data_IF_971925753913
#
_entry.id   IF_971925753913
#
_cell.length_a   1.000
_cell.length_b   1.000
_cell.length_c   1.000
_cell.angle_alpha   90.00
_cell.angle_beta   90.00
_cell.angle_gamma   90.00
#
_symmetry.space_group_name_H-M   'P 1'
#
loop_
_entity.id
_entity.type
_entity.pdbx_description
1 polymer ?
#
# COMPACT_ATOMS: atom_id res chain seq x y z
N UNK A 1 -20.64 26.13 -9.10
CA UNK A 1 -20.50 24.95 -9.51
C UNK A 1 -19.16 25.46 -10.17
N UNK A 2 -18.41 24.18 -9.21
CA UNK A 2 -16.75 24.15 -9.27
C UNK A 2 -16.04 23.39 -10.76
N UNK A 3 -15.85 23.74 -11.90
CA UNK A 3 -15.03 22.79 -12.67
C UNK A 3 -15.25 21.73 -12.36
N UNK A 4 -15.51 20.32 -13.30
CA UNK A 4 -14.99 19.61 -12.64
C UNK A 4 -13.50 19.07 -13.22
N UNK A 5 -12.83 19.21 -12.88
CA UNK A 5 -11.00 19.14 -13.73
C UNK A 5 -11.66 18.06 -13.83
N UNK A 6 -10.80 17.56 -14.58
CA UNK A 6 -10.17 16.06 -15.17
C UNK A 6 -9.01 15.95 -14.82
N UNK A 7 -8.30 14.48 -14.05
CA UNK A 7 -7.25 14.40 -13.65
C UNK A 7 -6.72 14.28 -14.71
N UNK A 8 -5.63 15.07 -14.95
CA UNK A 8 -3.80 15.30 -16.77
C UNK A 8 -4.84 16.13 -17.32
N UNK A 9 -5.98 16.44 -17.07
CA UNK A 9 -6.25 17.00 -18.55
C UNK A 9 -5.92 18.58 -18.22
N UNK A 10 -5.46 19.33 -19.47
CA UNK A 10 -4.97 20.34 -19.37
C UNK A 10 -5.93 22.03 -18.91
N UNK A 11 -5.31 22.68 -18.09
CA UNK A 11 -6.86 23.65 -17.67
C UNK A 11 -6.50 25.02 -18.60
N UNK A 12 -7.65 25.60 -18.95
CA UNK A 12 -7.72 26.74 -19.76
C UNK A 12 -7.77 27.87 -18.91
N UNK A 13 -6.57 28.20 -18.55
CA UNK A 13 -6.43 29.84 -17.85
C UNK A 13 -6.49 31.40 -18.48
N UNK A 14 -6.92 32.20 -18.02
CA UNK A 14 -6.65 33.59 -18.83
C UNK A 14 -5.58 34.03 -18.63
N UNK A 15 -4.82 34.43 -19.48
CA UNK A 15 -3.30 34.44 -19.86
C UNK A 15 -3.40 36.60 -19.85
N UNK A 16 -2.90 36.99 -18.65
CA UNK A 16 -2.75 38.55 -18.56
C UNK A 16 -1.80 38.71 -19.00
N UNK A 17 -1.17 39.83 -19.79
CA UNK A 17 0.30 40.13 -20.40
C UNK A 17 0.45 41.69 -19.23
N UNK A 18 1.65 41.30 -18.25
CA UNK A 18 2.14 42.21 -17.47
C UNK A 18 3.38 42.98 -17.61
N UNK A 19 3.31 42.84 -18.76
CA UNK A 19 5.04 43.65 -19.42
C UNK A 19 6.24 43.07 -19.92
N UNK A 20 7.16 43.34 -19.85
CA UNK A 20 8.23 42.73 -20.18
C UNK A 20 9.59 42.97 -18.73
N UNK A 21 10.21 41.86 -19.01
CA UNK A 21 11.52 41.85 -18.06
C UNK A 21 12.57 42.14 -18.63
N UNK A 22 13.59 43.08 -17.80
CA UNK A 22 14.76 43.74 -18.25
C UNK A 22 15.75 43.00 -18.29
N UNK A 23 16.08 41.87 -17.55
CA UNK A 23 17.03 40.54 -17.52
C UNK A 23 16.20 39.16 -18.32
N UNK A 24 17.16 38.35 -18.77
CA UNK A 24 16.74 36.94 -19.19
C UNK A 24 16.41 36.48 -17.82
N UNK A 25 15.08 35.89 -17.15
CA UNK A 25 15.23 35.09 -16.31
C UNK A 25 15.51 34.07 -15.92
N UNK A 26 16.58 33.13 -15.40
CA UNK A 26 17.13 31.99 -15.50
C UNK A 26 15.78 31.67 -14.10
N UNK A 27 15.39 31.96 -13.44
CA UNK A 27 14.91 31.54 -11.94
C UNK A 27 13.91 32.74 -11.62
N UNK A 28 12.41 32.60 -11.31
CA UNK A 28 11.39 33.06 -11.14
C UNK A 28 10.85 32.52 -9.74
N UNK A 29 10.69 33.30 -8.80
CA UNK A 29 10.16 33.03 -7.69
C UNK A 29 9.64 33.79 -6.50
N UNK A 30 8.41 33.39 -6.45
CA UNK A 30 7.44 34.48 -5.16
C UNK A 30 7.75 34.35 -4.06
N UNK A 31 7.87 35.58 -2.80
CA UNK A 31 8.06 35.93 -1.77
C UNK A 31 6.71 34.67 -1.05
N UNK A 32 7.05 34.10 0.25
CA UNK A 32 6.23 33.71 0.74
C UNK A 32 4.95 33.44 0.95
N UNK A 33 4.56 34.83 1.26
CA UNK A 33 3.15 35.64 1.40
C UNK A 33 2.47 35.93 -0.44
N UNK A 34 3.54 35.97 -1.34
CA UNK A 34 3.43 36.13 -2.89
C UNK A 34 3.27 37.66 -3.62
N UNK A 35 3.17 38.35 -2.21
CA UNK A 35 3.49 40.04 -2.55
C UNK A 35 4.59 40.58 -3.40
N UNK A 36 5.93 39.61 -3.43
CA UNK A 36 6.91 40.17 -4.12
C UNK A 36 6.75 38.95 -5.19
N UNK A 37 7.76 38.97 -6.47
CA UNK A 37 8.52 37.92 -7.13
C UNK A 37 9.43 38.39 -7.69
N UNK A 38 10.90 37.96 -7.66
CA UNK A 38 12.22 38.19 -8.14
C UNK A 38 12.01 37.36 -9.65
N UNK A 39 12.74 38.37 -10.34
CA UNK A 39 13.54 37.48 -11.49
C UNK A 39 14.97 37.41 -11.28
N UNK A 40 15.26 36.83 -11.67
CA UNK A 40 17.00 36.44 -11.28
C UNK A 40 17.55 35.64 -12.55
N UNK A 41 18.58 36.34 -13.63
CA UNK A 41 18.98 35.71 -14.65
C UNK A 41 20.41 36.97 -15.16
N UNK A 42 21.79 36.39 -15.56
CA UNK A 42 22.83 37.15 -16.10
C UNK A 42 23.41 38.18 -15.24
N UNK A 43 23.71 37.61 -14.28
CA UNK A 43 24.45 37.67 -13.22
C UNK A 43 23.63 38.77 -12.19
N UNK A 44 22.21 39.35 -12.55
CA UNK A 44 21.23 40.33 -11.51
C UNK A 44 19.95 39.61 -10.99
N UNK A 45 19.87 40.52 -10.14
CA UNK A 45 18.65 40.46 -9.66
C UNK A 45 17.40 41.28 -9.86
N UNK A 46 16.11 41.04 -9.91
CA UNK A 46 15.00 42.19 -9.74
C UNK A 46 13.93 41.92 -8.97
N UNK A 47 13.48 42.52 -8.16
CA UNK A 47 11.99 41.95 -7.38
C UNK A 47 11.24 43.23 -7.79
N UNK A 48 10.06 42.68 -8.06
CA UNK A 48 8.59 43.57 -8.58
C UNK A 48 7.39 42.98 -7.55
N UNK A 49 6.61 43.59 -7.53
CA UNK A 49 4.93 43.23 -6.74
C UNK A 49 4.44 42.31 -7.61
N UNK A 50 4.02 41.87 -7.59
CA UNK A 50 3.43 40.83 -7.96
C UNK A 50 2.33 40.92 -8.53
N UNK A 51 1.58 41.76 -7.86
CA UNK A 51 -0.10 42.30 -8.63
C UNK A 51 0.20 43.37 -9.79
N UNK A 52 1.13 44.16 -10.23
CA UNK A 52 1.28 45.67 -10.99
C UNK A 52 3.21 45.02 -11.57
N UNK A 53 4.08 44.55 -11.20
CA UNK A 53 5.38 43.91 -11.65
C UNK A 53 5.90 45.68 -11.55
N UNK A 54 5.85 45.97 -10.74
CA UNK A 54 6.11 47.59 -10.08
C UNK A 54 7.74 47.17 -9.61
N UNK A 55 8.75 47.84 -10.15
CA UNK A 55 10.42 47.95 -9.35
C UNK A 55 10.21 47.98 -8.07
N UNK A 56 11.01 47.10 -7.06
CA UNK A 56 11.09 47.36 -5.49
C UNK A 56 12.36 47.59 -5.31
N UNK A 57 13.48 46.36 -5.86
CA UNK A 57 14.85 46.70 -5.74
C UNK A 57 15.41 45.73 -6.56
N UNK A 58 16.69 46.44 -6.48
CA UNK A 58 17.29 44.80 -7.85
C UNK A 58 18.64 45.03 -7.29
N UNK A 59 19.89 44.37 -7.79
CA UNK A 59 20.82 44.23 -7.81
C UNK A 59 21.77 43.48 -8.90
N UNK A 60 23.02 43.09 -8.53
CA UNK A 60 24.48 42.13 -8.78
C UNK A 60 23.47 40.06 -7.99
N UNK A 61 23.16 39.70 -8.46
CA UNK A 61 23.64 38.08 -7.82
C UNK A 61 23.34 37.37 -8.78
N UNK A 62 24.07 35.97 -8.38
CA UNK A 62 23.85 34.53 -9.33
C UNK A 62 22.66 34.53 -8.88
N UNK A 63 22.83 34.02 -7.78
CA UNK A 63 20.91 33.64 -7.51
C UNK A 63 20.42 34.44 -6.12
N UNK A 64 19.70 34.35 -6.02
CA UNK A 64 18.57 34.67 -5.26
C UNK A 64 17.64 33.79 -4.13
N UNK A 65 17.23 33.63 -3.31
CA UNK A 65 16.53 32.97 -2.27
C UNK A 65 15.39 33.82 -1.18
N UNK A 66 14.58 33.08 -1.17
CA UNK A 66 13.59 34.12 -0.37
C UNK A 66 13.59 33.26 1.18
N UNK A 67 13.55 34.31 2.43
CA UNK A 67 13.06 33.74 3.74
C UNK A 67 11.73 33.28 3.71
N UNK A 68 11.10 32.19 4.97
CA UNK A 68 9.98 32.36 5.11
C UNK A 68 8.88 33.53 5.65
N UNK A 69 10.09 34.38 6.11
CA UNK A 69 9.70 35.71 6.45
C UNK A 69 9.73 36.55 5.29
N UNK A 70 8.67 36.84 4.82
CA UNK A 70 8.49 37.42 3.26
C UNK A 70 9.43 39.50 3.35
N UNK A 71 9.94 39.32 4.25
CA UNK A 71 11.10 40.75 4.45
C UNK A 71 12.61 40.58 4.13
N UNK A 72 12.61 39.27 4.65
CA UNK A 72 13.95 38.65 4.29
C UNK A 72 14.40 37.80 3.24
N UNK A 73 15.90 38.33 2.42
CA UNK A 73 16.01 37.67 1.88
C UNK A 73 17.60 37.20 1.30
N UNK A 74 18.36 36.12 0.74
CA UNK A 74 19.91 36.13 0.65
C UNK A 74 19.64 36.46 -1.23
N UNK A 75 21.20 36.69 -1.23
CA UNK A 75 21.41 36.84 -2.63
C UNK A 75 22.94 36.09 -2.87
N UNK A 76 23.73 35.51 -3.70
CA UNK A 76 24.80 35.04 -3.71
C UNK A 76 25.33 36.08 -4.66
N UNK A 77 26.76 36.84 -4.67
CA UNK A 77 26.96 37.59 -5.42
C UNK A 77 27.69 37.37 -6.25
N UNK A 78 28.74 35.83 -5.38
CA UNK A 78 29.86 35.00 -5.77
C UNK A 78 30.10 33.92 -5.23
N UNK A 79 31.23 33.21 -5.99
CA UNK A 79 31.51 31.76 -5.01
C UNK A 79 31.91 32.03 -3.77
N UNK A 80 32.36 33.01 -3.14
CA UNK A 80 32.65 33.25 -1.73
C UNK A 80 31.76 34.06 -0.69
N UNK A 81 30.79 34.53 -1.22
CA UNK A 81 30.15 35.90 -1.15
C UNK A 81 28.07 35.99 -0.98
N UNK A 82 27.82 35.76 -0.13
CA UNK A 82 26.44 35.68 0.04
C UNK A 82 25.88 37.46 0.77
N UNK A 83 24.57 38.29 0.61
CA UNK A 83 24.57 39.14 1.09
C UNK A 83 22.79 39.00 1.36
N UNK A 84 22.97 39.46 2.93
CA UNK A 84 21.41 38.99 3.61
C UNK A 84 20.66 40.59 3.61
N UNK A 85 19.44 40.52 3.09
CA UNK A 85 18.73 41.54 2.83
C UNK A 85 17.88 41.39 3.96
N UNK A 86 16.91 42.47 4.25
CA UNK A 86 16.09 43.11 5.73
C UNK A 86 15.41 44.33 4.77
N UNK A 87 14.04 44.05 4.80
CA UNK A 87 13.38 45.21 4.16
C UNK A 87 13.77 45.72 2.63
N UNK A 88 14.19 45.02 1.95
CA UNK A 88 15.35 45.53 0.59
C UNK A 88 16.64 46.62 1.26
N UNK A 89 16.76 46.57 2.52
CA UNK A 89 18.31 46.88 2.65
C UNK A 89 19.02 45.87 3.49
N UNK A 90 20.54 46.07 2.95
CA UNK A 90 21.50 45.53 2.77
C UNK A 90 21.44 45.25 4.94
N UNK A 91 21.34 43.99 5.36
CA UNK A 91 21.64 44.05 6.62
C UNK A 91 23.16 43.15 7.17
N UNK A 92 23.25 42.03 6.70
CA UNK A 92 24.72 42.01 6.54
C UNK A 92 25.16 41.22 5.42
N UNK A 93 26.48 40.84 5.66
CA UNK A 93 27.04 40.18 4.54
C UNK A 93 27.76 38.82 5.11
N UNK A 94 27.69 37.16 4.18
CA UNK A 94 28.63 35.71 4.72
C UNK A 94 29.58 35.97 4.16
N UNK A 95 30.79 35.20 4.52
CA UNK A 95 32.10 35.07 3.68
C UNK A 95 31.97 33.63 4.10
N UNK A 96 31.03 32.20 3.98
CA UNK A 96 32.05 31.30 4.01
C UNK A 96 33.48 31.03 3.83
N UNK A 97 34.24 29.91 4.75
CA UNK A 97 35.34 29.62 4.35
C UNK A 97 35.79 28.08 2.85
N UNK A 98 34.62 28.45 2.47
CA UNK A 98 33.52 27.45 1.56
C UNK A 98 33.39 28.00 -0.02
N UNK A 99 33.44 26.84 -0.84
CA UNK A 99 33.32 27.38 -2.37
C UNK A 99 31.16 27.12 -2.38
N UNK A 100 31.07 28.23 -2.59
CA UNK A 100 29.78 28.35 -2.38
C UNK A 100 29.31 27.57 -4.29
N UNK A 101 28.76 26.89 -4.35
CA UNK A 101 28.01 26.41 -5.32
C UNK A 101 26.14 26.35 -5.32
N UNK A 102 25.68 26.94 -4.49
CA UNK A 102 24.30 27.46 -4.74
C UNK A 102 23.48 27.86 -2.97
N UNK A 103 22.76 28.56 -2.67
CA UNK A 103 21.89 29.10 -1.87
C UNK A 103 20.53 28.19 -1.91
N UNK A 104 19.82 27.56 -0.73
CA UNK A 104 18.41 27.90 -0.78
C UNK A 104 17.92 28.19 0.43
N UNK A 105 16.91 29.00 0.36
CA UNK A 105 15.66 29.65 1.36
C UNK A 105 15.05 28.61 2.34
N UNK A 106 14.13 29.75 3.00
CA UNK A 106 13.13 29.11 3.52
C UNK A 106 13.03 29.22 5.66
N UNK A 107 13.32 28.53 6.49
CA UNK A 107 13.53 29.12 7.64
C UNK A 107 14.34 28.96 8.28
N UNK A 108 15.66 28.69 7.51
CA UNK A 108 16.95 29.16 7.56
C UNK A 108 17.69 29.09 6.21
N UNK A 109 18.52 29.48 6.10
CA UNK A 109 19.53 29.64 4.94
C UNK A 109 19.99 28.46 4.90
N UNK A 110 19.90 28.07 3.57
CA UNK A 110 20.77 26.86 3.18
C UNK A 110 22.21 27.37 1.88
N UNK A 111 22.93 27.16 2.79
CA UNK A 111 24.32 27.30 1.69
C UNK A 111 24.96 25.92 1.24
N UNK A 112 25.10 25.35 0.01
CA UNK A 112 25.56 24.49 -0.61
C UNK A 112 27.23 24.52 -0.96
N UNK A 113 28.01 23.69 -0.63
CA UNK A 113 29.21 23.87 -1.57
C UNK A 113 29.24 22.15 -1.91
N UNK A 114 30.57 21.84 -2.41
CA UNK A 114 30.38 20.45 -3.17
C UNK A 114 31.13 19.12 -2.10
N UNK A 115 30.90 19.61 -1.21
CA UNK A 115 31.30 18.83 0.11
C UNK A 115 30.43 19.00 1.39
N UNK A 116 29.74 20.27 1.13
CA UNK A 116 29.03 20.31 2.87
C UNK A 116 27.67 21.45 2.66
N UNK A 117 26.32 21.14 3.23
CA UNK A 117 25.18 21.87 3.16
C UNK A 117 25.37 22.50 4.54
N UNK A 118 25.57 23.60 4.71
CA UNK A 118 25.31 24.57 6.05
C UNK A 118 24.39 25.43 6.32
N UNK A 119 23.51 25.01 7.21
CA UNK A 119 22.21 26.15 7.46
C UNK A 119 22.17 27.50 8.50
N UNK A 120 22.46 27.98 7.91
CA UNK A 120 22.24 29.43 8.98
C UNK A 120 21.16 30.20 8.84
N UNK A 121 21.45 30.91 10.39
CA UNK A 121 19.60 31.24 10.46
C UNK A 121 20.33 32.60 9.76
N UNK A 122 18.89 33.04 9.90
CA UNK A 122 18.78 34.45 9.00
C UNK A 122 19.63 35.68 9.74
N UNK A 123 19.64 35.60 11.33
CA UNK A 123 20.31 36.23 12.13
C UNK A 123 21.55 35.35 12.90
N UNK A 124 21.89 34.38 12.55
CA UNK A 124 22.66 33.93 13.44
C UNK A 124 24.07 32.57 12.79
N UNK A 125 24.79 32.06 12.56
CA UNK A 125 25.45 31.09 11.63
C UNK A 125 25.59 29.78 12.18
N UNK A 126 25.24 28.67 11.58
CA UNK A 126 25.86 27.43 11.94
C UNK A 126 25.92 26.47 10.55
N UNK A 127 26.74 25.35 10.67
CA UNK A 127 27.02 24.43 9.73
C UNK A 127 26.93 22.90 9.77
N UNK A 128 26.67 22.46 8.51
CA UNK A 128 26.79 20.81 8.35
C UNK A 128 27.34 19.79 7.05
N UNK A 129 27.04 18.91 7.15
CA UNK A 129 28.10 17.89 5.82
C UNK A 129 27.56 16.52 5.30
N UNK A 130 26.51 16.92 3.76
CA UNK A 130 26.44 15.81 3.45
C UNK A 130 25.45 14.90 3.38
N UNK A 131 24.35 15.24 3.50
CA UNK A 131 23.15 14.95 2.34
C UNK A 131 22.36 15.43 2.15
N UNK A 132 20.88 14.74 1.56
CA UNK A 132 19.50 15.80 1.63
C UNK A 132 18.65 14.86 2.87
N UNK A 133 18.02 15.63 3.23
CA UNK A 133 17.10 15.09 4.47
C UNK A 133 15.99 16.11 4.42
N UNK A 134 14.44 16.10 4.19
CA UNK A 134 13.22 16.99 5.35
C UNK A 134 13.78 16.83 6.48
N UNK A 135 13.94 18.11 6.95
CA UNK A 135 14.03 18.02 8.62
C UNK A 135 12.94 19.68 8.81
N UNK A 136 12.31 18.59 10.12
CA UNK A 136 11.53 20.18 10.80
C UNK A 136 12.88 20.98 11.76
N UNK A 137 12.64 22.26 11.28
CA UNK A 137 13.21 23.26 12.15
C UNK A 137 12.33 23.13 13.66
N UNK A 138 13.15 23.08 14.89
CA UNK A 138 12.77 23.29 16.07
C UNK A 138 12.94 24.74 16.71
N UNK A 139 12.14 25.78 16.44
CA UNK A 139 12.82 26.85 16.56
C UNK A 139 13.08 27.00 18.01
N UNK A 140 12.15 26.29 18.87
CA UNK A 140 12.26 26.47 20.50
C UNK A 140 13.41 25.51 20.94
N UNK A 141 14.18 24.97 20.07
CA UNK A 141 15.45 24.08 20.82
C UNK A 141 16.19 24.84 20.51
N UNK A 142 16.63 25.68 19.47
CA UNK A 142 17.67 26.31 18.95
C UNK A 142 17.48 27.75 19.54
N UNK A 143 16.02 28.19 20.28
CA UNK A 143 16.07 29.54 21.02
C UNK A 143 17.00 28.95 22.47
N UNK A 144 16.59 27.50 22.88
CA UNK A 144 16.66 27.28 24.49
C UNK A 144 18.49 26.75 24.44
N UNK A 145 18.92 26.26 23.37
CA UNK A 145 20.32 25.93 23.26
C UNK A 145 21.16 26.49 23.86
N UNK A 146 22.38 26.37 24.65
CA UNK A 146 23.40 26.70 24.79
C UNK A 146 24.81 27.07 23.89
N UNK A 147 24.92 27.88 23.16
CA UNK A 147 25.66 28.26 22.64
C UNK A 147 27.35 27.88 23.01
N UNK A 148 27.59 27.87 23.79
CA UNK A 148 29.15 27.21 24.35
C UNK A 148 29.22 25.81 24.50
N UNK A 149 28.01 24.90 24.06
CA UNK A 149 28.20 23.74 24.68
C UNK A 149 28.05 23.11 22.73
N UNK A 150 27.32 23.71 21.91
CA UNK A 150 26.93 23.24 20.05
C UNK A 150 28.43 22.65 20.12
N UNK A 151 28.53 21.23 18.95
CA UNK A 151 29.49 20.97 18.44
C UNK A 151 30.09 21.81 17.66
N UNK A 152 31.44 20.86 16.59
CA UNK A 152 31.45 21.62 15.90
C UNK A 152 30.38 21.60 14.38
N UNK A 153 29.33 20.64 14.77
CA UNK A 153 28.33 20.45 13.38
C UNK A 153 26.69 21.18 13.75
N UNK A 154 27.07 21.83 15.05
CA UNK A 154 26.09 22.90 15.29
C UNK A 154 25.38 22.22 16.95
N UNK A 155 23.82 22.54 16.50
CA UNK A 155 22.97 22.16 17.81
C UNK A 155 22.05 20.41 16.94
N UNK A 156 22.44 19.66 17.90
CA UNK A 156 21.89 17.93 16.82
C UNK A 156 20.19 18.57 17.13
N UNK A 157 19.62 19.18 18.08
CA UNK A 157 18.73 19.29 18.53
C UNK A 157 17.52 20.32 17.89
N UNK A 158 18.25 21.36 16.57
CA UNK A 158 17.49 21.66 15.74
C UNK A 158 16.89 21.58 14.92
N UNK A 159 17.55 19.61 14.55
CA UNK A 159 16.57 19.72 13.11
C UNK A 159 16.03 18.00 13.75
N UNK A 160 14.48 17.94 13.39
CA UNK A 160 14.24 16.25 13.54
C UNK A 160 13.68 16.05 12.04
N UNK A 161 14.53 14.63 11.21
CA UNK A 161 13.78 14.03 10.15
C UNK A 161 12.36 13.53 10.81
N UNK A 162 11.39 14.20 9.53
CA UNK A 162 10.11 14.22 9.80
C UNK A 162 9.43 12.86 8.92
N UNK A 163 9.02 12.02 9.26
CA UNK A 163 7.78 11.30 8.12
C UNK A 163 6.72 11.92 7.83
N UNK A 164 6.55 13.28 7.53
CA UNK A 164 5.76 14.21 7.25
C UNK A 164 5.24 13.70 5.53
N UNK A 165 4.14 14.12 5.56
CA UNK A 165 3.58 13.92 4.12
C UNK A 165 3.87 14.64 2.87
N UNK A 166 4.74 13.98 1.83
CA UNK A 166 5.44 14.34 0.86
C UNK A 166 5.18 14.40 -0.45
N UNK A 167 5.23 15.29 -1.31
CA UNK A 167 4.12 15.37 -2.81
C UNK A 167 5.33 15.26 -3.67
N UNK A 168 5.75 14.53 -4.53
CA UNK A 168 6.43 14.33 -5.95
C UNK A 168 6.79 14.46 -6.84
N UNK A 169 6.87 14.47 -8.22
CA UNK A 169 7.50 13.63 -9.09
C UNK A 169 8.51 12.95 -9.55
N UNK A 170 8.82 11.69 -9.97
CA UNK A 170 9.82 11.23 -10.25
C UNK A 170 10.10 10.82 -11.77
N UNK A 171 11.57 10.58 -12.25
CA UNK A 171 12.39 10.39 -13.44
C UNK A 171 11.42 9.33 -14.12
N UNK A 172 10.59 8.48 -13.23
CA UNK A 172 9.75 8.14 -14.06
C UNK A 172 8.13 8.27 -14.22
N UNK A 173 8.22 9.43 -14.30
CA UNK A 173 7.19 10.05 -14.88
C UNK A 173 6.02 9.61 -13.34
N UNK A 174 6.24 9.64 -12.67
CA UNK A 174 4.94 9.26 -11.39
C UNK A 174 5.08 10.78 -10.33
N UNK A 175 3.38 11.07 -10.13
CA UNK A 175 3.40 11.50 -9.27
C UNK A 175 2.89 10.57 -8.19
N UNK A 176 3.88 10.93 -7.24
CA UNK A 176 3.76 10.05 -5.79
C UNK A 176 3.63 10.81 -4.79
N UNK A 177 3.15 10.30 -3.18
CA UNK A 177 3.41 10.81 -2.14
C UNK A 177 3.95 10.08 -0.92
N UNK A 178 4.58 10.54 -0.27
CA UNK A 178 5.25 9.57 0.80
C UNK A 178 4.81 10.37 2.13
N UNK A 179 4.12 9.33 3.05
CA UNK A 179 3.45 9.64 3.99
C UNK A 179 3.89 8.16 4.81
N UNK A 180 4.79 8.55 6.49
CA UNK A 180 5.53 7.18 6.86
C UNK A 180 5.68 6.08 6.69
N UNK A 181 6.92 6.52 6.03
CA UNK A 181 7.64 4.97 5.56
C UNK A 181 7.31 4.43 4.27
N UNK A 182 5.81 5.32 3.90
CA UNK A 182 5.16 4.37 2.77
C UNK A 182 5.03 5.65 1.42
N UNK A 183 5.67 4.97 -0.08
CA UNK A 183 5.17 5.28 -1.24
C UNK A 183 4.21 5.28 -1.95
N UNK A 184 3.45 5.86 -2.50
CA UNK A 184 1.78 5.61 -2.49
C UNK A 184 1.97 6.84 -4.37
N UNK A 185 1.99 5.97 -5.00
CA UNK A 185 1.34 7.03 -6.46
C UNK A 185 0.16 7.12 -6.52
N UNK A 186 0.17 8.35 -7.03
CA UNK A 186 -1.82 8.96 -7.16
C UNK A 186 -1.49 9.16 -8.62
N UNK A 187 -0.64 9.06 -9.54
CA UNK A 187 -0.89 8.94 -11.02
C UNK A 187 0.04 8.52 -11.76
N UNK A 188 0.31 7.87 -12.71
CA UNK A 188 0.99 7.62 -13.74
C UNK A 188 1.05 8.89 -14.60
N UNK A 189 2.17 9.68 -15.16
CA UNK A 189 2.19 10.89 -16.00
C UNK A 189 2.80 10.30 -17.19
N UNK A 190 2.20 11.19 -18.64
CA UNK A 190 2.90 10.76 -20.24
C UNK A 190 3.69 11.77 -20.34
N UNK A 191 3.80 12.78 -19.49
CA UNK A 191 4.78 13.34 -19.75
C UNK A 191 5.59 14.29 -18.29
N UNK A 192 7.16 14.43 -18.44
CA UNK A 192 7.49 15.32 -17.45
C UNK A 192 6.82 16.30 -16.73
N UNK A 193 6.41 16.43 -15.14
CA UNK A 193 5.69 17.46 -14.75
C UNK A 193 6.32 18.36 -13.64
N UNK A 194 6.30 19.25 -13.41
CA UNK A 194 6.80 19.52 -12.51
C UNK A 194 5.61 20.93 -11.30
N UNK A 195 5.87 20.20 -10.38
CA UNK A 195 4.87 20.53 -9.45
C UNK A 195 5.09 22.12 -8.89
N UNK A 196 3.75 22.75 -8.71
CA UNK A 196 3.11 24.38 -9.20
C UNK A 196 3.06 24.44 -7.07
N UNK A 197 1.97 23.70 -6.79
CA UNK A 197 1.75 23.62 -5.48
C UNK A 197 0.29 22.50 -5.28
N UNK A 198 -0.06 22.64 -3.88
CA UNK A 198 -1.12 21.64 -3.70
C UNK A 198 -2.60 22.69 -3.44
N UNK A 199 -3.83 23.39 -3.95
CA UNK A 199 -4.53 24.22 -3.22
C UNK A 199 -5.81 22.77 -2.34
N UNK A 200 -5.56 23.38 -0.76
CA UNK A 200 -6.48 22.73 0.17
C UNK A 200 -8.20 22.45 -0.88
N UNK A 201 -8.33 23.42 -0.32
CA UNK A 201 -9.91 24.17 -0.98
C UNK A 201 -10.54 23.35 -2.07
N UNK A 202 -9.92 22.82 -3.06
CA UNK A 202 -10.01 21.97 -4.74
C UNK A 202 -9.62 20.77 -4.33
N UNK A 203 -8.76 20.47 -2.91
CA UNK A 203 -8.10 18.68 -3.33
C UNK A 203 -7.47 18.53 -4.26
N UNK A 204 -6.73 19.37 -4.56
CA UNK A 204 -6.08 19.15 -6.56
C UNK A 204 -4.46 19.47 -6.11
N UNK A 205 -3.48 18.59 -6.53
CA UNK A 205 -2.37 18.85 -6.13
C UNK A 205 -2.05 19.56 -8.29
N UNK A 206 -1.53 21.00 -8.43
CA UNK A 206 -1.13 21.36 -9.64
C UNK A 206 0.47 21.28 -10.13
N UNK A 207 0.46 21.12 -11.41
CA UNK A 207 1.70 20.88 -12.17
C UNK A 207 1.84 21.61 -13.84
N UNK A 208 3.19 21.91 -13.99
CA UNK A 208 3.23 22.48 -15.41
C UNK A 208 4.24 21.79 -15.97
N UNK A 209 4.19 21.32 -17.54
CA UNK A 209 4.81 20.23 -18.26
C UNK A 209 5.69 21.90 -18.95
N UNK A 210 7.15 21.50 -19.38
CA UNK A 210 7.62 22.80 -20.00
C UNK A 210 7.44 23.67 -20.71
N UNK A 211 6.17 23.41 -21.30
CA UNK A 211 4.96 23.91 -21.98
C UNK A 211 4.34 25.45 -21.47
N UNK A 212 4.50 25.24 -20.45
CA UNK A 212 3.64 25.95 -19.49
C UNK A 212 2.15 25.45 -19.30
N UNK A 213 1.61 24.04 -19.89
CA UNK A 213 0.57 23.65 -19.40
C UNK A 213 0.43 23.10 -18.33
N UNK A 214 -1.10 23.80 -17.72
CA UNK A 214 -1.04 23.07 -16.14
C UNK A 214 -1.98 22.20 -16.20
N UNK A 215 -1.55 21.42 -15.32
CA UNK A 215 -2.81 20.16 -15.35
C UNK A 215 -2.76 19.94 -13.94
N UNK A 216 -3.83 19.44 -13.42
CA UNK A 216 -4.57 18.74 -11.97
C UNK A 216 -4.73 17.52 -11.61
N UNK A 217 -4.46 16.94 -10.77
CA UNK A 217 -4.73 15.96 -10.27
C UNK A 217 -5.01 15.82 -8.74
N UNK A 218 -6.53 15.35 -8.66
CA UNK A 218 -7.17 14.66 -7.02
C UNK A 218 -6.80 14.41 -6.00
N UNK A 219 -6.19 15.27 -5.32
CA UNK A 219 -5.64 14.43 -4.02
C UNK A 219 -6.42 14.94 -2.97
N UNK A 220 -6.71 13.95 -1.72
CA UNK A 220 -7.56 14.09 -0.87
C UNK A 220 -7.17 14.56 0.27
N UNK A 221 -7.34 16.14 0.52
CA UNK A 221 -6.64 16.46 1.62
C UNK A 221 -6.78 15.29 3.37
N UNK A 222 -8.23 14.95 3.50
CA UNK A 222 -8.67 14.17 4.32
C UNK A 222 -8.22 13.13 4.38
N UNK A 223 -7.39 11.99 3.12
CA UNK A 223 -7.06 11.27 3.36
C UNK A 223 -5.53 11.26 3.52
N UNK A 224 -4.83 12.63 3.17
CA UNK A 224 -3.48 12.70 3.88
C UNK A 224 -3.24 12.89 5.51
N UNK A 225 -4.02 13.93 5.97
CA UNK A 225 -4.60 14.04 7.43
C UNK A 225 -4.44 12.86 8.18
N UNK A 226 -5.55 12.42 7.82
CA UNK A 226 -5.47 10.50 8.28
C UNK A 226 -4.52 9.89 8.14
N UNK A 227 -4.16 9.61 7.44
CA UNK A 227 -2.71 9.07 7.15
C UNK A 227 -1.27 9.42 8.03
N UNK A 228 -1.36 10.90 7.95
CA UNK A 228 -0.65 11.35 9.20
C UNK A 228 -0.86 11.52 10.33
N UNK A 229 -2.28 11.40 10.73
CA UNK A 229 -2.74 11.01 12.35
C UNK A 229 -2.39 10.06 12.76
N UNK A 230 -2.71 8.64 11.88
CA UNK A 230 -2.37 7.57 11.91
C UNK A 230 -0.89 7.33 12.32
N UNK A 231 0.27 7.59 11.57
CA UNK A 231 1.45 7.61 11.87
C UNK A 231 2.01 8.51 13.11
N UNK A 232 1.19 9.47 13.68
CA UNK A 232 1.11 9.78 15.27
C UNK A 232 1.01 9.40 16.13
N UNK A 233 0.66 8.12 15.63
CA UNK A 233 -0.43 7.65 16.34
C UNK A 233 -1.75 8.46 17.02
N UNK A 234 -2.31 9.61 17.03
CA UNK A 234 -2.87 10.25 17.53
C UNK A 234 -4.06 9.71 16.37
N UNK A 235 -4.63 8.32 17.39
CA UNK A 235 -6.13 7.80 16.88
C UNK A 235 -7.34 8.40 17.26
N UNK A 236 -7.22 9.36 18.15
CA UNK A 236 -8.67 10.48 18.36
C UNK A 236 -8.95 11.19 16.85
N UNK A 237 -7.78 12.05 16.84
CA UNK A 237 -8.05 12.97 15.65
C UNK A 237 -8.52 11.80 14.18
N UNK A 238 -7.78 10.98 14.25
CA UNK A 238 -7.70 9.99 13.23
C UNK A 238 -9.64 9.14 12.79
N UNK A 239 -10.11 9.22 13.94
CA UNK A 239 -10.96 8.62 13.90
C UNK A 239 -12.22 9.87 13.79
N UNK A 240 -12.07 10.94 14.07
CA UNK A 240 -12.60 12.07 13.54
C UNK A 240 -12.65 12.64 12.06
N UNK A 241 -11.54 12.34 11.65
CA UNK A 241 -11.09 12.98 10.30
C UNK A 241 -11.87 11.50 9.51
N UNK A 242 -11.64 10.32 9.86
CA UNK A 242 -12.32 9.13 9.11
C UNK A 242 -13.67 9.15 8.79
N UNK A 243 -14.42 10.22 9.55
CA UNK A 243 -16.03 10.31 8.98
C UNK A 243 -16.15 11.38 7.96
N UNK A 244 -15.12 11.98 7.53
CA UNK A 244 -14.93 13.16 6.42
C UNK A 244 -14.27 12.36 4.91
N UNK A 245 -13.98 11.23 5.13
CA UNK A 245 -13.31 10.53 4.05
C UNK A 245 -14.61 9.94 3.09
N UNK A 246 -14.98 9.94 2.01
CA UNK A 246 -15.84 9.47 1.35
C UNK A 246 -15.57 8.04 0.94
N UNK A 247 -16.06 7.08 0.95
CA UNK A 247 -16.43 5.97 0.61
C UNK A 247 -15.58 4.85 0.05
N UNK A 248 -15.30 5.85 -1.40
CA UNK A 248 -14.59 5.49 -2.09
C UNK A 248 -13.23 5.63 -2.11
N UNK A 249 -12.58 5.74 -1.21
CA UNK A 249 -10.96 5.99 -0.41
C UNK A 249 -11.20 5.22 0.73
N UNK A 250 -12.29 4.41 1.27
CA UNK A 250 -12.20 3.91 2.17
C UNK A 250 -11.05 2.85 1.75
N UNK A 251 -11.34 1.84 0.97
CA UNK A 251 -10.58 0.60 0.72
C UNK A 251 -9.12 0.92 0.79
N UNK A 252 -8.92 2.23 0.38
CA UNK A 252 -7.54 2.48 0.03
C UNK A 252 -6.95 2.81 1.17
N UNK A 253 -7.71 3.35 2.00
CA UNK A 253 -7.27 3.70 3.70
C UNK A 253 -6.77 2.42 4.60
N UNK A 254 -7.92 1.24 3.92
CA UNK A 254 -7.75 0.17 5.09
C UNK A 254 -6.43 -0.37 4.33
N UNK A 255 -5.96 -0.58 2.98
CA UNK A 255 -4.47 -0.93 2.74
C UNK A 255 -3.86 -0.60 3.27
N UNK A 256 -3.87 1.17 3.20
CA UNK A 256 -2.56 1.76 4.23
C UNK A 256 -2.94 1.29 5.77
N UNK A 257 -3.49 1.22 6.60
CA UNK A 257 -4.08 0.21 7.74
C UNK A 257 -3.18 -1.03 7.81
N UNK A 258 -3.64 -1.79 6.87
CA UNK A 258 -3.24 -2.92 7.33
C UNK A 258 -1.32 -3.35 7.19
N UNK A 259 -0.87 -1.95 6.04
CA UNK A 259 0.33 -2.31 5.84
C UNK A 259 1.05 -1.86 7.14
N UNK A 260 0.30 -0.63 7.82
CA UNK A 260 0.98 -0.08 9.38
C UNK A 260 0.70 -1.07 10.22
N UNK A 261 0.21 -2.35 10.15
CA UNK A 261 0.05 -3.74 11.31
C UNK A 261 -1.05 -3.30 11.61
N UNK A 262 -1.84 -2.60 11.62
CA UNK A 262 -3.68 -2.14 12.23
C UNK A 262 -4.61 -2.85 11.10
N UNK A 263 -4.49 -4.27 11.03
CA UNK A 263 -5.25 -5.08 10.48
C UNK A 263 -6.79 -5.08 11.07
N UNK A 264 -7.28 -4.67 12.54
CA UNK A 264 -8.29 -4.55 12.87
C UNK A 264 -9.35 -3.71 12.78
N UNK A 265 -8.27 -2.26 12.61
CA UNK A 265 -9.08 -1.32 12.20
C UNK A 265 -9.07 -1.11 10.68
N UNK A 266 -8.10 -1.44 9.75
CA UNK A 266 -8.38 -1.77 8.40
C UNK A 266 -9.32 -2.49 7.97
N UNK A 267 -10.32 -3.73 8.89
CA UNK A 267 -11.20 -4.45 8.85
C UNK A 267 -12.36 -3.74 8.79
N UNK A 268 -12.01 -2.68 9.85
CA UNK A 268 -13.32 -1.97 10.34
C UNK A 268 -13.68 -1.06 8.90
N UNK A 269 -12.54 -0.11 8.25
CA UNK A 269 -12.87 0.08 7.32
C UNK A 269 -12.50 0.16 5.95
N UNK A 270 -12.19 -0.88 5.53
CA UNK A 270 -12.37 -1.52 4.31
C UNK A 270 -14.08 -1.99 4.05
N UNK A 271 -14.26 -1.91 2.65
CA UNK A 271 -15.42 -2.37 2.21
C UNK A 271 -15.83 -2.90 1.54
N UNK A 272 -14.48 -3.45 0.53
CA UNK A 272 -14.26 -4.12 -0.51
C UNK A 272 -14.20 -5.95 0.24
N UNK A 273 -15.37 -6.84 0.26
CA UNK A 273 -15.29 -7.95 0.14
C UNK A 273 -14.25 -8.55 0.30
N UNK A 274 -13.58 -8.76 -0.85
CA UNK A 274 -12.63 -10.03 -1.11
C UNK A 274 -11.17 -9.45 -0.11
N UNK A 275 -10.91 -7.85 0.21
CA UNK A 275 -9.79 -7.57 0.99
C UNK A 275 -10.59 -7.85 2.51
N UNK A 276 -11.52 -7.67 2.83
CA UNK A 276 -12.30 -8.06 4.27
C UNK A 276 -11.93 -9.07 4.61
N UNK A 277 -12.18 -10.67 3.68
CA UNK A 277 -12.60 -11.72 4.09
C UNK A 277 -10.64 -12.32 3.93
N UNK A 278 -9.91 -11.63 3.78
CA UNK A 278 -8.21 -11.79 3.64
C UNK A 278 -7.71 -10.94 5.17
N UNK A 279 -8.78 -10.11 5.36
CA UNK A 279 -8.21 -9.48 6.76
C UNK A 279 -8.81 -10.35 8.17
N UNK A 280 -10.23 -10.91 7.27
CA UNK A 280 -10.56 -11.26 8.60
C UNK A 280 -9.60 -12.79 8.91
N UNK A 281 -9.44 -13.79 7.93
CA UNK A 281 -8.50 -14.71 7.95
C UNK A 281 -7.06 -14.51 8.72
N UNK A 282 -6.65 -13.46 8.47
CA UNK A 282 -5.22 -13.16 9.14
C UNK A 282 -5.36 -12.27 10.82
N UNK A 283 -7.01 -12.29 10.89
CA UNK A 283 -7.24 -11.97 12.46
C UNK A 283 -7.50 -13.16 12.85
N UNK A 284 -8.11 -14.33 12.17
CA UNK A 284 -8.59 -15.22 12.59
C UNK A 284 -9.78 -15.02 13.34
N UNK A 285 -10.65 -13.79 12.72
CA UNK A 285 -12.01 -13.78 13.00
C UNK A 285 -12.65 -14.51 11.73
N UNK A 286 -12.95 -15.61 11.99
CA UNK A 286 -13.44 -16.60 11.64
C UNK A 286 -15.31 -16.63 11.71
N UNK A 287 -15.61 -15.60 12.35
CA UNK A 287 -17.53 -15.38 12.07
C UNK A 287 -17.29 -14.45 11.25
N UNK A 288 -17.01 -13.39 10.59
CA UNK A 288 -16.41 -12.52 9.46
C UNK A 288 -16.06 -12.97 8.19
N UNK A 289 -14.92 -13.90 8.94
CA UNK A 289 -14.63 -14.81 7.61
C UNK A 289 -15.57 -16.11 6.43
N UNK A 290 -16.19 -16.82 7.40
CA UNK A 290 -17.56 -17.20 7.61
C UNK A 290 -18.74 -16.57 6.88
N UNK A 291 -19.20 -15.47 7.05
CA UNK A 291 -20.21 -14.69 6.96
C UNK A 291 -19.91 -14.29 5.19
N UNK A 292 -18.39 -13.74 4.52
CA UNK A 292 -17.79 -13.56 3.36
C UNK A 292 -17.61 -15.07 2.69
N UNK A 293 -17.44 -15.54 3.03
CA UNK A 293 -17.14 -17.32 2.57
C UNK A 293 -18.67 -17.57 2.14
N UNK A 294 -19.77 -17.38 3.19
CA UNK A 294 -21.21 -17.64 2.69
C UNK A 294 -21.89 -16.91 1.57
N UNK A 295 -21.20 -15.50 1.69
CA UNK A 295 -21.61 -14.75 0.25
C UNK A 295 -20.60 -14.70 -0.79
N UNK A 296 -19.77 -15.21 -0.73
CA UNK A 296 -18.96 -15.38 -2.19
C UNK A 296 -19.19 -16.93 -2.57
N UNK A 297 -19.51 -17.96 -1.93
CA UNK A 297 -20.05 -19.82 -2.15
C UNK A 297 -19.05 -19.93 -2.89
N UNK A 298 -17.57 -20.06 -2.46
CA UNK A 298 -16.20 -20.52 -3.30
C UNK A 298 -15.71 -21.48 -2.58
N UNK A 299 -15.80 -22.86 -3.17
CA UNK A 299 -14.81 -23.47 -2.68
C UNK A 299 -13.57 -23.33 -1.75
N UNK A 300 -12.83 -22.41 -3.20
CA UNK A 300 -11.27 -21.73 -2.30
C UNK A 300 -11.52 -21.01 -0.56
N UNK A 301 -12.79 -20.64 -1.03
CA UNK A 301 -12.64 -19.51 0.33
C UNK A 301 -13.16 -20.62 1.64
N UNK A 302 -13.64 -21.52 1.10
CA UNK A 302 -14.27 -22.58 2.65
C UNK A 302 -13.02 -23.64 2.74
N UNK A 303 -11.99 -23.54 1.56
CA UNK A 303 -10.75 -24.06 2.44
C UNK A 303 -10.00 -23.28 2.97
N UNK A 304 -9.92 -22.30 2.86
CA UNK A 304 -9.38 -21.30 3.29
C UNK A 304 -9.90 -21.03 5.14
N UNK A 305 -11.25 -20.94 5.15
CA UNK A 305 -11.68 -20.88 6.22
C UNK A 305 -11.39 -22.23 6.88
N UNK A 306 -11.24 -23.33 6.39
CA UNK A 306 -11.46 -24.00 7.33
C UNK A 306 -9.81 -24.55 7.76
N UNK A 307 -9.05 -24.36 7.16
CA UNK A 307 -7.81 -24.79 7.52
C UNK A 307 -7.67 -23.38 8.77
N UNK A 308 -7.45 -21.86 8.56
CA UNK A 308 -7.98 -20.93 9.78
C UNK A 308 -8.32 -21.59 10.73
N UNK A 309 -9.91 -22.07 10.89
CA UNK A 309 -10.35 -22.80 12.18
C UNK A 309 -9.58 -23.78 12.28
N UNK A 310 -9.54 -24.45 11.87
CA UNK A 310 -8.53 -25.94 12.45
C UNK A 310 -7.62 -25.30 13.27
N UNK A 311 -6.88 -24.58 12.49
CA UNK A 311 -5.50 -23.92 12.98
C UNK A 311 -6.30 -23.24 15.06
N UNK A 312 -7.12 -22.96 14.84
CA UNK A 312 -7.96 -22.18 16.13
C UNK A 312 -8.30 -23.39 17.06
N UNK A 313 -8.45 -24.74 16.60
CA UNK A 313 -8.88 -25.51 17.21
C UNK A 313 -10.76 -25.33 17.22
N UNK A 314 -11.35 -24.68 16.37
CA UNK A 314 -12.53 -24.71 15.84
C UNK A 314 -13.36 -25.71 14.85
N UNK A 315 -12.90 -27.15 15.45
CA UNK A 315 -12.93 -28.08 14.79
C UNK A 315 -14.61 -28.87 13.59
N UNK A 316 -15.96 -27.88 14.44
CA UNK A 316 -16.88 -27.87 14.02
C UNK A 316 -17.32 -26.88 12.70
N UNK A 317 -16.77 -26.10 12.83
CA UNK A 317 -16.52 -24.81 11.95
C UNK A 317 -16.03 -25.29 10.56
N UNK A 318 -14.21 -25.74 10.89
CA UNK A 318 -13.40 -26.24 10.19
C UNK A 318 -14.81 -27.95 8.87
N UNK A 319 -15.11 -28.55 10.39
CA UNK A 319 -15.89 -29.70 9.42
C UNK A 319 -16.82 -28.91 8.58
N UNK A 320 -17.70 -27.82 8.66
CA UNK A 320 -18.69 -27.28 7.94
C UNK A 320 -17.86 -26.99 6.97
N UNK A 321 -16.77 -25.93 6.88
CA UNK A 321 -16.44 -25.23 5.92
C UNK A 321 -15.78 -26.69 4.78
N UNK A 322 -15.89 -27.00 5.45
CA UNK A 322 -14.53 -28.89 4.46
C UNK A 322 -15.75 -28.83 3.75
N UNK A 323 -17.42 -29.29 4.51
CA UNK A 323 -18.25 -30.07 3.47
C UNK A 323 -18.59 -29.38 2.46
N UNK A 324 -18.68 -27.85 2.69
CA UNK A 324 -19.19 -26.80 1.10
C UNK A 324 -17.93 -26.94 0.67
N UNK A 325 -16.70 -26.99 0.86
CA UNK A 325 -15.45 -27.34 -0.28
C UNK A 325 -15.31 -28.53 -0.75
N UNK A 326 -16.49 -29.48 -0.69
CA UNK A 326 -16.19 -30.57 -1.26
C UNK A 326 -14.93 -31.51 -1.03
N UNK A 327 -14.21 -30.93 0.57
CA UNK A 327 -12.86 -31.54 0.39
C UNK A 327 -12.95 -32.70 1.54
N UNK A 328 -13.32 -33.75 1.15
CA UNK A 328 -13.70 -35.39 1.62
C UNK A 328 -12.91 -35.51 2.17
N UNK A 329 -11.48 -35.22 1.50
CA UNK A 329 -9.98 -35.54 2.37
C UNK A 329 -9.80 -34.74 3.92
N UNK A 330 -9.84 -33.83 3.72
CA UNK A 330 -9.77 -32.99 4.97
C UNK A 330 -10.98 -33.29 5.82
N UNK A 331 -11.88 -33.55 5.26
CA UNK A 331 -13.01 -34.26 6.53
C UNK A 331 -13.01 -36.00 6.74
N UNK A 332 -12.29 -36.67 5.93
CA UNK A 332 -11.96 -38.22 6.76
C UNK A 332 -10.59 -38.21 7.77
N UNK A 333 -10.00 -37.36 7.52
CA UNK A 333 -8.99 -36.60 8.91
C UNK A 333 -9.66 -36.62 9.68
N UNK A 334 -10.28 -35.17 9.46
CA UNK A 334 -11.34 -34.63 10.74
C UNK A 334 -12.57 -35.43 11.75
N UNK A 335 -13.04 -36.68 10.64
CA UNK A 335 -14.02 -36.94 10.94
C UNK A 335 -13.32 -38.35 11.74
N UNK A 336 -12.34 -39.04 11.17
CA UNK A 336 -11.68 -40.01 11.89
C UNK A 336 -10.58 -39.24 13.39
N UNK A 337 -9.84 -38.62 13.47
CA UNK A 337 -9.22 -38.13 14.61
C UNK A 337 -10.11 -37.44 15.85
N UNK A 338 -11.54 -36.54 15.43
CA UNK A 338 -12.47 -36.56 16.17
C UNK A 338 -13.49 -38.17 16.96
N UNK A 339 -13.05 -39.28 16.12
CA UNK A 339 -13.97 -40.14 16.46
C UNK A 339 -15.35 -40.11 15.88
N UNK A 340 -15.76 -39.18 15.49
CA UNK A 340 -17.57 -38.84 14.89
C UNK A 340 -18.04 -39.91 13.81
N UNK A 341 -18.53 -40.84 14.44
CA UNK A 341 -19.15 -41.64 13.21
C UNK A 341 -20.69 -40.75 12.74
N UNK A 342 -20.86 -39.92 13.49
CA UNK A 342 -22.49 -39.49 12.67
C UNK A 342 -21.58 -38.41 11.38
N UNK A 343 -20.24 -37.86 11.60
CA UNK A 343 -19.32 -37.31 10.69
C UNK A 343 -19.00 -38.25 9.24
N UNK A 344 -18.55 -39.06 10.24
CA UNK A 344 -18.53 -40.37 9.46
C UNK A 344 -19.31 -41.19 7.96
N UNK A 345 -20.18 -40.95 8.57
CA UNK A 345 -21.71 -41.75 7.96
C UNK A 345 -21.93 -40.83 6.47
N UNK A 346 -21.93 -39.26 7.77
CA UNK A 346 -22.39 -38.30 6.25
C UNK A 346 -21.25 -38.36 5.41
N UNK A 347 -20.01 -38.07 5.51
CA UNK A 347 -19.38 -38.38 4.46
C UNK A 347 -18.63 -38.92 3.87
N UNK A 348 -19.58 -40.74 4.04
CA UNK A 348 -19.23 -42.10 3.44
C UNK A 348 -20.61 -41.97 2.32
N UNK A 349 -21.30 -40.77 2.48
CA UNK A 349 -23.05 -40.92 1.67
C UNK A 349 -22.37 -39.72 0.58
N UNK A 350 -21.87 -38.89 1.00
CA UNK A 350 -21.88 -37.47 0.05
C UNK A 350 -20.66 -37.59 -0.64
N UNK A 351 -19.81 -38.38 -0.30
CA UNK A 351 -17.93 -38.91 -0.70
C UNK A 351 -18.93 -39.87 -2.13
N UNK A 352 -19.37 -40.82 -1.55
CA UNK A 352 -20.21 -41.79 -2.59
C UNK A 352 -21.13 -41.27 -3.72
N UNK A 353 -21.82 -40.15 -3.37
CA UNK A 353 -22.62 -39.66 -4.58
C UNK A 353 -22.50 -38.36 -5.08
N UNK A 354 -20.72 -37.67 -4.82
CA UNK A 354 -19.96 -37.44 -5.53
C UNK A 354 -18.87 -38.28 -6.37
N UNK A 355 -18.76 -39.63 -6.59
CA UNK A 355 -18.03 -40.27 -7.32
C UNK A 355 -16.96 -40.63 -6.48
N UNK A 356 -16.74 -40.17 -5.34
CA UNK A 356 -15.42 -40.06 -4.67
C UNK A 356 -15.14 -41.71 -3.75
N UNK A 357 -15.16 -42.94 -4.35
CA UNK A 357 -15.96 -44.15 -3.99
C UNK A 357 -14.29 -44.55 -2.89
N UNK A 358 -13.56 -44.05 -3.47
CA UNK A 358 -12.37 -44.64 -2.02
C UNK A 358 -12.65 -43.92 -0.93
N UNK A 359 -12.76 -42.90 -0.47
CA UNK A 359 -13.52 -41.98 0.80
C UNK A 359 -14.34 -42.36 1.23
N UNK A 360 -15.12 -42.56 0.58
CA UNK A 360 -16.89 -43.77 0.67
C UNK A 360 -16.00 -44.73 1.37
N UNK A 361 -15.36 -45.59 0.81
CA UNK A 361 -14.75 -47.40 1.31
C UNK A 361 -14.28 -46.88 2.56
N UNK A 362 -13.23 -45.81 2.11
CA UNK A 362 -12.74 -45.77 3.62
C UNK A 362 -13.43 -45.86 4.96
N UNK A 363 -14.41 -44.27 4.64
CA UNK A 363 -15.37 -43.89 5.89
C UNK A 363 -16.43 -44.97 6.20
N UNK A 364 -16.68 -46.31 5.62
CA UNK A 364 -17.48 -47.29 5.96
C UNK A 364 -16.49 -48.43 6.12
N UNK A 365 -15.24 -48.22 5.85
CA UNK A 365 -14.69 -49.52 6.81
C UNK A 365 -14.36 -48.92 8.03
N UNK A 366 -14.04 -47.80 8.04
CA UNK A 366 -13.76 -47.27 9.80
C UNK A 366 -14.87 -47.31 10.32
N UNK A 367 -16.33 -47.25 9.91
CA UNK A 367 -17.81 -47.82 10.59
C UNK A 367 -17.97 -49.05 10.96
N UNK A 368 -17.03 -49.37 10.39
CA UNK A 368 -17.80 -51.54 10.06
C UNK A 368 -18.41 -51.65 9.16
N UNK A 369 -18.89 -50.87 8.46
CA UNK A 369 -20.04 -51.23 7.19
C UNK A 369 -19.50 -52.41 6.44
N UNK A 370 -19.66 -53.71 6.83
CA UNK A 370 -18.52 -54.35 5.58
C UNK A 370 -19.47 -54.51 4.27
N UNK A 371 -20.73 -54.19 4.45
CA UNK A 371 -21.79 -54.88 3.35
C UNK A 371 -21.57 -53.45 2.34
N UNK A 372 -21.57 -51.79 2.60
CA UNK A 372 -21.20 -51.08 1.92
C UNK A 372 -20.10 -51.04 0.82
N UNK A 373 -18.84 -51.28 1.93
CA UNK A 373 -18.02 -51.32 1.44
C UNK A 373 -17.42 -52.85 0.10
N UNK A 374 -18.21 -53.66 0.33
CA UNK A 374 -18.41 -54.55 -0.63
C UNK A 374 -19.55 -54.02 -1.46
N UNK A 375 -20.54 -53.73 -1.52
CA UNK A 375 -21.56 -52.98 -2.50
C UNK A 375 -20.22 -51.97 -3.33
N UNK A 376 -19.33 -50.98 -3.02
CA UNK A 376 -19.16 -49.88 -3.38
C UNK A 376 -17.82 -50.99 -4.61
N UNK A 377 -16.77 -51.81 -3.72
CA UNK A 377 -16.17 -52.63 -4.99
C UNK A 377 -16.92 -53.10 -5.88
N UNK A 378 -18.24 -54.00 -5.87
CA UNK A 378 -19.01 -54.38 -6.60
C UNK A 378 -19.59 -53.71 -8.03
N UNK A 379 -19.97 -52.32 -7.96
CA UNK A 379 -20.37 -51.04 -8.28
C UNK A 379 -18.78 -50.48 -9.35
N UNK A 380 -17.79 -50.19 -8.58
CA UNK A 380 -16.36 -50.17 -9.11
C UNK A 380 -16.16 -51.17 -10.23
N UNK A 381 -16.33 -52.30 -10.31
CA UNK A 381 -15.90 -53.61 -10.89
C UNK A 381 -15.07 -54.24 -10.37
N UNK A 382 -14.78 -54.01 -9.32
CA UNK A 382 -13.25 -54.51 -8.43
C UNK A 382 -13.88 -55.65 -7.77
N UNK A 383 -14.59 -56.73 -8.54
CA UNK A 383 -14.69 -57.88 -7.91
C UNK A 383 -14.02 -58.77 -7.75
N UNK A 384 -12.75 -59.51 -7.65
CA UNK A 384 -11.78 -60.17 -7.41
C UNK A 384 -11.36 -59.61 -5.81
N UNK A 385 -11.35 -57.83 -5.79
CA UNK A 385 -11.37 -57.36 -4.75
C UNK A 385 -12.03 -57.48 -3.53
N UNK A 386 -13.60 -57.48 -3.97
CA UNK A 386 -14.37 -57.23 -3.55
C UNK A 386 -14.49 -59.21 -2.26
N UNK A 387 -14.33 -60.47 -3.37
CA UNK A 387 -14.26 -61.47 -2.77
C UNK A 387 -12.87 -61.60 -1.99
N UNK A 388 -12.30 -60.93 -1.83
CA UNK A 388 -10.68 -61.06 -1.18
C UNK A 388 -11.14 -60.42 0.20
N UNK A 389 -11.59 -59.22 0.45
CA UNK A 389 -12.19 -58.32 1.64
C UNK A 389 -13.39 -59.09 1.88
N UNK A 390 -14.27 -59.70 1.24
CA UNK A 390 -15.34 -60.58 1.99
C UNK A 390 -14.46 -61.53 2.79
N UNK A 391 -13.68 -62.25 1.98
CA UNK A 391 -13.03 -63.69 2.71
C UNK A 391 -12.74 -63.19 3.96
N UNK A 392 -11.80 -62.18 4.27
CA UNK A 392 -11.39 -61.42 5.54
C UNK A 392 -12.44 -61.41 6.65
N UNK A 393 -13.59 -60.13 5.94
CA UNK A 393 -14.42 -59.82 6.53
C UNK A 393 -15.47 -59.83 6.45
N UNK A 394 -16.21 -60.90 5.81
CA UNK A 394 -17.82 -61.59 5.81
C UNK A 394 -17.70 -62.43 4.74
N UNK A 395 -17.66 -63.70 5.57
CA UNK A 395 -17.28 -64.99 4.37
C UNK A 395 -18.39 -65.37 3.81
N UNK A 396 -19.61 -64.80 4.65
CA UNK A 396 -21.11 -65.44 4.22
C UNK A 396 -21.46 -65.13 2.26
N UNK A 397 -20.64 -63.70 2.19
CA UNK A 397 -20.74 -63.62 0.95
C UNK A 397 -19.98 -63.68 -0.53
N UNK A 398 -19.08 -64.38 0.15
CA UNK A 398 -17.82 -64.80 -0.91
C UNK A 398 -18.22 -65.85 -1.94
N UNK A 399 -19.36 -66.92 -1.67
CA UNK A 399 -20.12 -67.61 -2.84
C UNK A 399 -20.49 -67.03 -3.20
N UNK A 400 -21.51 -65.58 -3.05
CA UNK A 400 -22.06 -65.10 -4.20
C UNK A 400 -21.35 -64.15 -5.24
N UNK A 401 -19.99 -63.63 -4.31
CA UNK A 401 -19.17 -62.61 -5.10
C UNK A 401 -18.27 -63.15 -6.29
N UNK A 402 -17.46 -64.74 -5.83
CA UNK A 402 -17.39 -65.65 -7.22
C UNK A 402 -18.24 -65.87 -7.64
N UNK A 403 -19.69 -65.79 -7.38
CA UNK A 403 -20.19 -66.32 -8.80
C UNK A 403 -20.63 -65.31 -9.61
N UNK A 404 -20.42 -64.01 -9.00
CA UNK A 404 -20.47 -62.63 -10.06
C UNK A 404 -18.98 -62.47 -10.64
N UNK A 405 -18.02 -62.78 -10.25
CA UNK A 405 -16.71 -62.62 -10.67
C UNK A 405 -16.59 -63.92 -11.76
N UNK A 406 -17.03 -64.85 -11.21
CA UNK A 406 -17.03 -65.96 -12.69
C UNK A 406 -17.63 -65.36 -13.67
N UNK A 407 -18.98 -65.02 -13.47
CA UNK A 407 -19.92 -64.39 -14.66
C UNK A 407 -19.35 -63.37 -15.71
N UNK A 408 -18.95 -62.42 -14.84
CA UNK A 408 -18.18 -60.96 -15.09
C UNK A 408 -16.59 -61.59 -16.37
N UNK A 409 -15.79 -62.56 -15.58
CA UNK A 409 -14.67 -62.62 -16.08
C UNK A 409 -15.15 -63.58 -17.58
N UNK A 410 -16.01 -64.39 -17.62
CA UNK A 410 -16.66 -65.40 -18.90
C UNK A 410 -17.56 -64.44 -19.78
N UNK A 411 -17.66 -63.19 -19.46
CA UNK A 411 -18.19 -62.35 -20.78
C UNK A 411 -17.17 -61.52 -20.96
N UNK A 412 -16.18 -61.14 -20.68
CA UNK A 412 -15.16 -60.72 -20.56
C UNK A 412 -14.12 -61.60 -22.07
N UNK A 413 -14.09 -63.08 -21.80
CA UNK A 413 -13.64 -63.84 -22.60
C UNK A 413 -14.23 -64.14 -23.85
N UNK A 414 -15.59 -63.85 -23.62
CA UNK A 414 -16.46 -63.79 -24.85
C UNK A 414 -16.08 -62.56 -26.26
N UNK A 415 -15.54 -61.99 -25.62
CA UNK A 415 -14.98 -60.27 -26.30
C UNK A 415 -14.01 -60.22 -26.89
N UNK A 416 -13.07 -61.20 -26.21
CA UNK A 416 -11.69 -61.86 -26.85
C UNK A 416 -11.51 -63.04 -26.97
N UNK A 417 -10.95 -63.15 -28.18
CA UNK A 417 -10.90 -64.82 -28.57
C UNK A 417 -10.30 -65.61 -27.48
N UNK A 418 -10.78 -66.68 -27.40
CA UNK A 418 -10.19 -67.68 -26.64
C UNK A 418 -8.76 -68.25 -26.21
N UNK A 419 -8.10 -67.66 -25.23
CA UNK A 419 -7.04 -68.00 -25.15
C UNK A 419 -7.00 -68.35 -23.44
N UNK A 420 -6.53 -69.40 -23.24
CA UNK A 420 -6.73 -70.06 -22.27
C UNK A 420 -6.34 -69.26 -20.63
N UNK A 421 -7.45 -69.99 -19.53
CA UNK A 421 -6.73 -69.87 -18.37
C UNK A 421 -6.59 -71.45 -17.55
N UNK A 422 -6.10 -72.36 -16.88
CA UNK A 422 -6.22 -73.47 -16.64
C UNK A 422 -7.00 -73.51 -15.15
N UNK A 423 -8.19 -74.23 -15.33
CA UNK A 423 -8.76 -74.80 -14.50
C UNK A 423 -7.79 -75.34 -13.13
N UNK A 424 -8.07 -75.32 -12.13
CA UNK A 424 -7.65 -76.18 -10.90
C UNK A 424 -5.80 -75.61 -10.64
N UNK A 425 -5.64 -74.16 -9.55
CA UNK A 425 -5.66 -74.27 -8.18
C UNK A 425 -6.45 -73.69 -7.00
#
# INVERSE_FOLDING_TARGET
MIPLFLDGERLTLSVKDMGACEVYPQTLQHSSNGRFVVACGDGEYIIYTATALRNKAFGSGLEFVWATDPSLYAVRESSTLIKIFKNFKESTSLRPDIVIDGIDGGHLLAVKSSSSLCFYDWESTIAGEESFYILKYNADAVANANLAEASADGIEEAFEVIGDCFIFTTLLNRLSYYVGGELVTVAHLDRPLYLLGFIPKDNRIYASDKDHNIVSYKLLLSVLEYQTAVMRRDFDAADTILRTIPESQCTRVAYFLEKQGFKKQALAVSKDPEHRFELALLLGDLNTAFELAQQADSEEKWKQVAQVATMKSELLLAGECLGKAHDYGGLLMLASCAGSAKLMNQLANDSYASGQHNVSFLSNLLLSDVEKCIDILVETGRLPEAAFFAHTYCPSQVPRLVALWRVKSSQALSGVGKKGLPADV
#
